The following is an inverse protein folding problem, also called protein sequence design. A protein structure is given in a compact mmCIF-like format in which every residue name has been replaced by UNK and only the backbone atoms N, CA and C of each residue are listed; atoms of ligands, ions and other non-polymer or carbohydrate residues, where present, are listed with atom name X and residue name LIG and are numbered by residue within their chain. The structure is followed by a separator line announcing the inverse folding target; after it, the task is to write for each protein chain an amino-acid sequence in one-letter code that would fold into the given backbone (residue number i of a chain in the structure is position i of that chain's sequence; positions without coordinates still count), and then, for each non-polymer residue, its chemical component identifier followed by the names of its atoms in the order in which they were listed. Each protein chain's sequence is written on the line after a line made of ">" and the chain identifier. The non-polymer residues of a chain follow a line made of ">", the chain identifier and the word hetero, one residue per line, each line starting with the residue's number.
data_IF_398570976934
#
_entry.id   IF_398570976934
#
_cell.length_a   1.000
_cell.length_b   1.000
_cell.length_c   1.000
_cell.angle_alpha   90.00
_cell.angle_beta   90.00
_cell.angle_gamma   90.00
#
_symmetry.space_group_name_H-M   'P 1'
#
loop_
_entity.id
_entity.type
_entity.pdbx_description
1 polymer ?
#
# COMPACT_ATOMS: atom_id res chain seq x y z
N UNK A 1 -24.91 -0.87 -8.96
CA UNK A 1 -24.50 -0.48 -7.71
C UNK A 1 -23.58 -0.54 -8.15
N UNK A 2 -22.68 -0.31 -8.12
CA UNK A 2 -21.83 -0.37 -7.23
C UNK A 2 -20.85 -0.81 -6.58
N UNK A 3 -20.24 -1.04 -6.76
CA UNK A 3 -19.41 -1.98 -5.81
C UNK A 3 -17.62 -1.82 -5.59
N UNK A 4 -17.20 -1.71 -3.90
CA UNK A 4 -16.05 -1.71 -4.38
C UNK A 4 -15.32 -2.89 -4.56
N UNK A 5 -14.16 -2.12 -5.44
CA UNK A 5 -13.38 -2.94 -5.95
C UNK A 5 -12.11 -2.77 -5.62
N UNK A 6 -11.26 -4.38 -6.13
CA UNK A 6 -9.94 -4.22 -5.27
C UNK A 6 -9.19 -4.30 -6.31
N UNK A 7 -7.76 -3.44 -6.51
CA UNK A 7 -7.02 -3.23 -7.45
C UNK A 7 -5.86 -2.93 -6.67
N UNK A 8 -4.60 -3.62 -7.88
CA UNK A 8 -3.42 -3.36 -7.62
C UNK A 8 -2.77 -2.39 -8.43
N UNK A 9 -2.13 -1.34 -7.92
CA UNK A 9 -1.10 -0.32 -8.58
C UNK A 9 -0.06 -0.15 -7.97
N UNK A 10 0.42 0.70 -8.13
CA UNK A 10 2.10 1.42 -8.02
C UNK A 10 2.03 2.20 -7.24
N UNK A 11 2.61 2.83 -6.31
CA UNK A 11 2.39 4.33 -5.49
C UNK A 11 3.84 5.40 -6.58
N UNK A 12 2.76 6.28 -6.54
CA UNK A 12 2.93 7.10 -7.58
C UNK A 12 3.56 8.75 -6.88
N UNK A 13 2.45 8.79 -5.53
CA UNK A 13 3.56 9.86 -4.61
C UNK A 13 2.81 9.86 -2.81
N UNK A 14 3.63 10.17 -2.29
CA UNK A 14 3.18 9.90 -1.00
C UNK A 14 3.18 11.27 0.07
N UNK A 15 2.13 11.16 0.89
CA UNK A 15 1.93 12.54 1.94
C UNK A 15 2.46 11.96 3.23
N UNK A 16 3.50 12.16 3.87
CA UNK A 16 4.14 11.84 5.14
C UNK A 16 2.75 12.05 6.22
N UNK A 17 2.53 13.23 6.16
CA UNK A 17 1.63 14.16 7.43
C UNK A 17 0.19 13.63 7.05
N UNK A 18 -0.31 13.26 6.28
CA UNK A 18 -1.50 13.00 6.05
C UNK A 18 -1.20 11.18 6.49
N UNK A 19 -0.43 10.59 6.15
CA UNK A 19 -0.24 8.64 5.78
C UNK A 19 -1.11 8.64 4.63
N UNK A 20 -1.16 9.28 3.49
CA UNK A 20 -1.60 9.38 2.62
C UNK A 20 -0.55 8.86 1.68
N UNK A 21 -1.24 8.08 -0.16
CA UNK A 21 -0.56 8.08 -1.14
C UNK A 21 -1.39 8.24 -1.92
N UNK A 22 -0.56 8.40 -3.54
CA UNK A 22 -1.54 8.25 -4.81
C UNK A 22 -0.81 7.20 -5.32
N UNK A 23 -1.90 6.03 -5.93
CA UNK A 23 -1.63 4.83 -6.93
C UNK A 23 -1.34 4.99 -8.12
N UNK A 24 -1.09 4.48 -9.26
CA UNK A 24 -1.21 4.38 -10.52
C UNK A 24 -1.66 3.48 -10.59
N UNK A 25 -2.61 3.11 -11.21
CA UNK A 25 -3.47 1.62 -11.82
C UNK A 25 -3.58 1.14 -13.35
N UNK A 26 -2.56 0.03 -13.38
CA UNK A 26 -2.27 0.35 -14.92
C UNK A 26 -3.51 -0.48 -15.55
N UNK A 27 -4.56 -1.63 -14.53
CA UNK A 27 -6.00 -2.31 -15.12
C UNK A 27 -6.71 -1.00 -15.64
N UNK A 28 -5.98 0.16 -15.48
CA UNK A 28 -7.32 1.30 -15.87
C UNK A 28 -6.39 2.75 -16.54
N UNK A 29 -5.86 1.60 -17.29
CA UNK A 29 -4.87 2.79 -18.19
C UNK A 29 -4.34 3.90 -17.49
N UNK A 30 -3.45 3.47 -16.44
CA UNK A 30 -2.85 4.21 -16.02
C UNK A 30 -3.20 5.33 -15.28
N UNK A 31 -4.28 5.09 -14.92
CA UNK A 31 -5.12 5.86 -13.81
C UNK A 31 -4.71 6.47 -12.40
N UNK A 32 -4.33 7.42 -12.11
CA UNK A 32 -3.98 7.85 -10.95
C UNK A 32 -4.56 8.18 -10.21
N UNK A 33 -4.56 7.89 -9.00
CA UNK A 33 -5.93 7.62 -8.00
C UNK A 33 -5.67 9.17 -7.25
N UNK A 34 -7.15 9.31 -6.49
CA UNK A 34 -6.68 10.65 -5.43
C UNK A 34 -5.62 9.96 -4.13
N UNK A 35 -5.64 11.26 -2.94
CA UNK A 35 -5.04 10.57 -2.15
C UNK A 35 -5.79 10.01 -1.04
N UNK A 36 -4.89 8.87 -0.57
CA UNK A 36 -5.88 7.45 -0.41
C UNK A 36 -5.10 7.18 1.25
N UNK A 37 -6.17 6.88 2.00
CA UNK A 37 -5.52 6.85 3.43
C UNK A 37 -4.85 5.36 3.55
N UNK A 38 -3.71 5.44 3.80
CA UNK A 38 -2.92 4.05 3.80
C UNK A 38 -3.27 3.78 5.47
N UNK A 39 -3.93 2.21 5.40
CA UNK A 39 -4.53 1.83 6.56
C UNK A 39 -3.53 1.69 7.64
N UNK A 40 -3.69 1.55 8.91
CA UNK A 40 -2.29 1.41 9.79
C UNK A 40 -3.42 0.32 11.07
N UNK A 41 -2.62 -0.41 11.64
CA UNK A 41 -3.08 -2.00 12.70
C UNK A 41 -3.20 -0.59 13.68
N UNK A 42 -3.33 0.44 14.20
CA UNK A 42 -3.98 0.94 15.57
C UNK A 42 -3.28 2.66 15.52
N UNK A 43 -4.12 3.18 15.84
CA UNK A 43 -4.19 4.23 15.29
C UNK A 43 -4.45 5.69 16.53
N UNK A 44 -4.61 5.15 17.83
CA UNK A 44 -4.99 5.48 19.07
C UNK A 44 -4.11 5.18 20.25
N UNK A 45 -4.04 4.65 21.13
CA UNK A 45 -3.29 4.93 22.22
C UNK A 45 -2.26 4.09 22.24
N UNK A 46 -2.47 2.92 21.35
CA UNK A 46 -1.00 2.09 20.38
C UNK A 46 -0.70 2.40 18.87
N UNK A 47 -0.06 3.16 18.56
CA UNK A 47 -0.36 3.70 17.62
C UNK A 47 1.12 3.00 16.09
N UNK A 48 0.74 3.00 15.26
CA UNK A 48 1.41 1.91 14.24
C UNK A 48 1.40 3.07 13.10
N UNK A 49 2.90 3.06 12.71
CA UNK A 49 3.48 4.43 11.28
C UNK A 49 3.70 3.37 10.20
N UNK A 50 3.15 3.41 9.02
CA UNK A 50 3.85 3.30 8.22
C UNK A 50 3.06 3.60 6.99
N UNK A 51 4.31 4.03 5.66
CA UNK A 51 3.77 4.47 4.61
C UNK A 51 4.57 3.59 3.90
N UNK A 52 3.96 3.12 2.23
CA UNK A 52 4.55 2.57 1.06
C UNK A 52 5.56 3.57 0.47
N UNK A 53 6.73 2.70 0.37
CA UNK A 53 7.63 3.94 -0.74
C UNK A 53 7.15 4.18 -2.06
N UNK A 54 7.58 5.08 -2.97
CA UNK A 54 7.31 5.26 -4.28
C UNK A 54 7.34 4.29 -4.92
N UNK A 55 6.98 3.75 -5.71
CA UNK A 55 7.37 2.65 -6.96
C UNK A 55 7.09 1.13 -6.27
N UNK A 56 6.24 1.30 -4.70
CA UNK A 56 6.07 0.11 -4.67
C UNK A 56 4.60 -0.20 -4.75
N UNK A 57 4.58 -1.70 -5.15
CA UNK A 57 2.93 -2.56 -5.75
C UNK A 57 2.37 -2.54 -4.48
N UNK A 58 1.16 -1.96 -4.09
CA UNK A 58 0.30 -2.08 -3.77
C UNK A 58 -1.20 -2.79 -4.01
N UNK A 59 -1.66 -2.65 -2.74
CA UNK A 59 -3.00 -3.43 -3.12
C UNK A 59 -4.36 -2.25 -2.03
N UNK A 60 -4.96 -1.52 -3.55
CA UNK A 60 -6.29 -0.91 -3.15
C UNK A 60 -7.69 -1.55 -2.67
N UNK A 61 -8.09 -1.00 -2.17
CA UNK A 61 -10.21 -0.78 -1.85
C UNK A 61 -10.27 0.07 -2.79
N UNK A 62 -10.94 0.38 -3.76
CA UNK A 62 -11.70 1.69 -4.36
C UNK A 62 -13.20 1.75 -4.24
N UNK A 63 -13.77 2.68 -4.60
CA UNK A 63 -15.30 2.68 -4.57
C UNK A 63 -15.88 2.80 -6.01
N UNK A 64 -17.14 2.75 -6.31
CA UNK A 64 -17.72 2.74 -7.67
C UNK A 64 -17.09 3.45 -9.05
N UNK A 65 -16.74 4.38 -8.35
CA UNK A 65 -16.34 5.43 -8.83
C UNK A 65 -14.82 5.45 -9.47
N UNK A 66 -13.95 4.86 -8.39
CA UNK A 66 -12.13 4.57 -8.60
C UNK A 66 -12.12 6.10 -8.15
N UNK A 67 -12.54 6.83 -7.12
CA UNK A 67 -12.06 8.05 -6.41
C UNK A 67 -11.77 8.12 -5.27
N UNK A 68 -12.38 7.42 -4.19
CA UNK A 68 -12.04 7.52 -2.89
C UNK A 68 -11.91 5.84 -2.30
N UNK A 69 -11.46 5.32 -1.41
CA UNK A 69 -10.53 4.25 -1.27
C UNK A 69 -9.46 4.39 0.15
N UNK A 70 -9.02 3.31 0.02
CA UNK A 70 -8.00 3.04 1.28
C UNK A 70 -6.90 1.83 0.49
N UNK A 71 -5.77 2.23 0.74
CA UNK A 71 -4.39 1.46 0.53
C UNK A 71 -4.14 0.27 1.50
N UNK A 72 -4.66 -1.20 1.87
CA UNK A 72 -4.74 -1.76 2.60
C UNK A 72 -3.17 -2.49 2.53
N UNK A 73 -2.37 -2.57 1.71
CA UNK A 73 -1.09 -3.27 1.97
C UNK A 73 -0.19 -3.31 0.75
N UNK A 74 1.35 -2.90 1.21
CA UNK A 74 2.03 -3.74 0.06
C UNK A 74 1.81 -5.14 -0.88
N UNK A 75 1.95 -5.69 -1.77
CA UNK A 75 2.37 -7.03 -2.21
C UNK A 75 3.77 -7.18 -2.78
N UNK A 76 4.49 -7.90 -2.81
CA UNK A 76 5.27 -8.53 -3.28
C UNK A 76 5.26 -8.79 -5.28
N UNK A 77 6.25 -8.17 -5.21
CA UNK A 77 6.59 -8.79 -6.72
C UNK A 77 7.59 -9.07 -7.55
N UNK A 78 7.75 -9.39 -8.95
CA UNK A 78 8.77 -10.02 -9.62
C UNK A 78 10.09 -9.41 -9.29
N UNK A 79 10.34 -8.57 -9.31
CA UNK A 79 11.20 -7.31 -8.83
C UNK A 79 11.54 -7.08 -7.31
N UNK A 80 10.04 -7.56 -6.70
CA UNK A 80 11.02 -6.92 -4.93
C UNK A 80 10.35 -8.29 -4.45
N UNK A 81 11.55 -9.03 -3.93
CA UNK A 81 10.74 -10.71 -3.43
C UNK A 81 10.69 -10.64 -1.96
N UNK A 82 10.35 -11.33 -1.39
CA UNK A 82 10.15 -11.51 0.23
C UNK A 82 11.79 -12.04 0.85
N UNK A 83 12.08 -11.24 1.90
CA UNK A 83 13.39 -11.44 3.20
C UNK A 83 13.33 -12.64 3.15
N UNK A 84 11.82 -13.21 3.69
CA UNK A 84 12.03 -14.57 4.39
C UNK A 84 11.06 -15.53 3.33
N UNK A 85 11.35 -16.89 3.39
CA UNK A 85 9.98 -17.38 2.44
C UNK A 85 9.41 -18.64 3.26
N UNK A 86 9.97 -18.58 4.77
CA UNK A 86 9.52 -19.41 5.65
C UNK A 86 7.87 -19.20 6.31
N UNK A 87 7.13 -20.05 6.02
CA UNK A 87 5.44 -19.63 6.32
C UNK A 87 5.84 -19.42 8.24
N UNK A 88 6.52 -19.81 8.92
CA UNK A 88 7.03 -19.86 10.40
C UNK A 88 7.74 -18.76 10.72
N UNK A 89 8.34 -18.18 9.94
CA UNK A 89 9.03 -16.35 10.11
C UNK A 89 7.93 -15.27 10.01
N UNK A 90 8.09 -14.57 10.95
CA UNK A 90 7.71 -12.84 11.09
C UNK A 90 8.69 -12.14 11.83
N UNK A 91 8.51 -11.24 10.64
CA UNK A 91 9.93 -9.95 10.31
C UNK A 91 9.59 -8.94 9.66
N UNK A 92 10.58 -8.13 10.12
CA UNK A 92 10.60 -6.73 9.62
C UNK A 92 12.04 -6.25 9.07
N UNK A 93 12.40 -6.34 8.04
CA UNK A 93 13.41 -5.69 7.16
C UNK A 93 14.05 -4.47 7.03
N UNK A 94 14.80 -3.61 7.68
CA UNK A 94 14.77 -2.39 6.94
C UNK A 94 15.95 -2.48 6.03
N UNK A 95 15.90 -0.72 5.27
CA UNK A 95 17.16 -0.78 3.73
C UNK A 95 18.28 -0.64 4.69
N UNK A 96 18.49 -0.42 5.95
CA UNK A 96 19.70 -0.40 6.05
C UNK A 96 20.27 -2.09 6.54
N UNK A 97 19.50 -3.30 6.52
CA UNK A 97 19.86 -3.92 6.42
C UNK A 97 18.94 -5.11 7.97
N UNK A 98 19.07 -3.72 8.79
CA UNK A 98 18.44 -4.62 9.91
C UNK A 98 17.41 -5.64 9.84
N UNK A 99 16.86 -6.49 11.04
CA UNK A 99 16.17 -6.73 10.54
C UNK A 99 15.46 -7.45 12.35
N UNK A 100 14.00 -8.05 11.93
CA UNK A 100 13.21 -7.92 13.59
C UNK A 100 12.73 -8.75 13.49
#
# INVERSE_FOLDING_TARGET
>A
MTGVTRQVGTVSAVDADRVQARVRLPECDNLRTNWLNVLQRNTQDNKDYWLPDVGEQVEVLLDANGEDGVILGAVYSDVDKPPFSDKNIRGTRFADGAEY
#
